data_IF_193196412931
#
_entry.id   IF_193196412931
#
_cell.length_a   1.000
_cell.length_b   1.000
_cell.length_c   1.000
_cell.angle_alpha   90.00
_cell.angle_beta   90.00
_cell.angle_gamma   90.00
#
_symmetry.space_group_name_H-M   'P 1'
#
loop_
_entity.id
_entity.type
_entity.pdbx_description
1 polymer ?
#
# COMPACT_ATOMS: atom_id res chain seq x y z
N UNK A 1 -19.49 -13.40 7.11
CA UNK A 1 -18.40 -12.83 6.87
C UNK A 1 -17.23 -12.26 5.66
N UNK A 2 -17.70 -11.39 5.08
CA UNK A 2 -17.32 -11.23 3.10
C UNK A 2 -15.69 -10.84 3.35
N UNK A 3 -14.54 -11.56 3.12
CA UNK A 3 -13.05 -11.26 2.97
C UNK A 3 -13.16 -9.77 2.10
N UNK A 4 -12.40 -8.67 2.96
CA UNK A 4 -11.81 -7.81 2.23
C UNK A 4 -11.00 -7.79 1.12
N UNK A 5 -10.50 -8.90 0.67
CA UNK A 5 -9.22 -9.13 -0.20
C UNK A 5 -9.65 -10.20 -1.07
N UNK A 6 -9.02 -10.54 -2.60
CA UNK A 6 -8.76 -11.54 -3.41
C UNK A 6 -7.35 -11.61 -2.89
N UNK A 7 -7.41 -13.10 -3.05
CA UNK A 7 -6.17 -14.06 -2.55
C UNK A 7 -5.71 -14.49 -3.91
N UNK A 8 -4.82 -13.84 -4.42
CA UNK A 8 -4.17 -14.56 -5.54
C UNK A 8 -2.56 -15.97 -4.89
N UNK A 9 -2.35 -16.54 -5.86
CA UNK A 9 -1.36 -17.22 -4.88
C UNK A 9 -0.06 -16.25 -5.19
N UNK A 10 0.24 -15.88 -4.06
CA UNK A 10 1.71 -15.23 -3.80
C UNK A 10 1.29 -13.08 -4.19
N UNK A 11 -0.35 -12.76 -4.08
CA UNK A 11 -0.62 -11.53 -4.00
C UNK A 11 -1.65 -11.43 -2.99
N UNK A 12 -1.95 -10.41 -2.60
CA UNK A 12 -3.19 -9.43 -1.37
C UNK A 12 -3.12 -8.41 -2.34
N UNK A 13 -4.57 -8.41 -2.38
CA UNK A 13 -5.40 -7.10 -3.04
C UNK A 13 -6.07 -6.67 -1.57
N UNK A 14 -6.15 -5.56 -1.49
CA UNK A 14 -6.78 -4.79 -0.17
C UNK A 14 -7.65 -3.27 -1.24
N UNK A 15 -8.44 -3.42 -0.86
CA UNK A 15 -9.44 -1.62 -0.95
C UNK A 15 -10.16 -1.54 0.14
N UNK A 16 -9.89 0.13 0.85
CA UNK A 16 -10.19 0.36 1.62
C UNK A 16 -11.78 1.23 1.66
N UNK A 17 -12.60 0.64 1.71
CA UNK A 17 -14.15 1.63 1.54
C UNK A 17 -14.74 2.59 2.43
N UNK A 18 -14.46 2.33 3.36
CA UNK A 18 -14.66 3.42 4.43
C UNK A 18 -13.60 4.33 5.05
N UNK A 19 -13.97 5.22 5.58
CA UNK A 19 -12.59 5.91 6.64
C UNK A 19 -12.23 7.26 5.89
N UNK A 20 -11.01 7.74 6.58
CA UNK A 20 -10.44 8.84 5.80
C UNK A 20 -9.51 8.60 4.96
N UNK A 21 -8.79 7.00 4.52
CA UNK A 21 -8.49 7.03 3.62
C UNK A 21 -9.38 5.49 2.51
N UNK A 22 -11.01 6.03 2.37
CA UNK A 22 -11.68 5.18 1.94
C UNK A 22 -10.87 5.60 -0.04
N UNK A 23 -11.21 4.53 -0.50
CA UNK A 23 -10.55 4.68 -1.75
C UNK A 23 -9.02 4.13 -1.89
N UNK A 24 -8.33 4.01 -1.13
CA UNK A 24 -7.03 3.63 -0.92
C UNK A 24 -7.11 1.90 -1.44
N UNK A 25 -6.19 1.78 -2.35
CA UNK A 25 -5.86 0.37 -2.70
C UNK A 25 -4.59 0.00 -2.69
N UNK A 26 -3.88 -0.79 -1.87
CA UNK A 26 -2.84 -1.97 -1.56
C UNK A 26 -2.86 -3.18 -2.28
N UNK A 27 -1.98 -3.22 -3.12
CA UNK A 27 -1.19 -4.70 -3.59
C UNK A 27 0.09 -4.80 -3.15
N UNK A 28 0.14 -5.86 -2.09
CA UNK A 28 1.12 -6.74 -1.88
C UNK A 28 1.62 -7.85 -1.96
N UNK A 29 2.71 -8.20 -2.58
CA UNK A 29 3.73 -9.51 -3.16
C UNK A 29 5.00 -9.78 -2.73
N UNK A 30 5.03 -10.52 -2.22
CA UNK A 30 6.39 -11.05 -1.86
C UNK A 30 7.16 -11.90 -3.23
N UNK A 31 8.19 -11.28 -2.84
CA UNK A 31 8.84 -12.11 -4.12
C UNK A 31 10.40 -12.60 -3.19
N UNK A 32 10.77 -14.20 -3.01
CA UNK A 32 11.80 -13.78 -1.90
C UNK A 32 11.95 -13.40 -0.99
N UNK A 33 13.04 -12.80 -0.71
CA UNK A 33 13.63 -11.80 0.36
C UNK A 33 12.91 -10.25 0.21
N UNK A 34 12.25 -9.47 -1.22
CA UNK A 34 11.81 -8.55 -1.09
C UNK A 34 10.12 -8.64 -0.95
N UNK A 35 9.52 -7.63 -0.09
CA UNK A 35 8.09 -7.23 -0.09
C UNK A 35 7.71 -6.24 -0.98
N UNK A 36 7.22 -6.25 -2.15
CA UNK A 36 6.34 -5.29 -3.18
C UNK A 36 5.10 -4.84 -2.50
N UNK A 37 4.82 -3.41 -2.33
CA UNK A 37 3.81 -2.89 -1.88
C UNK A 37 3.57 -1.81 -3.22
N UNK A 38 2.52 -1.79 -3.80
CA UNK A 38 1.72 -1.00 -4.31
C UNK A 38 0.37 -0.31 -4.03
N UNK A 39 0.71 0.96 -3.66
CA UNK A 39 -0.37 1.79 -2.86
C UNK A 39 -0.66 2.72 -3.94
N UNK A 40 -1.77 2.36 -4.56
CA UNK A 40 -3.00 3.94 -4.85
C UNK A 40 -3.59 4.63 -4.19
N UNK A 41 -3.20 5.85 -4.10
CA UNK A 41 -4.48 6.83 -3.53
C UNK A 41 -5.38 7.49 -4.21
N UNK A 42 -5.94 8.12 -3.86
CA UNK A 42 -7.60 8.87 -4.19
C UNK A 42 -6.95 10.64 -3.98
N UNK A 43 -6.73 10.43 -2.92
CA UNK A 43 -5.85 12.24 -2.09
C UNK A 43 -4.78 11.80 -1.59
N UNK A 44 -3.48 12.35 -2.17
CA UNK A 44 -2.40 12.47 -2.46
C UNK A 44 -1.88 13.72 -0.49
N UNK A 45 -2.77 14.25 -0.51
CA UNK A 45 -2.68 15.55 0.62
C UNK A 45 -3.16 15.03 2.08
N UNK A 46 -3.85 14.23 2.19
CA UNK A 46 -5.20 13.75 3.15
C UNK A 46 -4.03 12.11 3.20
N UNK A 47 -3.61 11.68 2.30
CA UNK A 47 -2.51 10.31 2.51
C UNK A 47 -1.36 10.57 3.51
N UNK A 48 -0.55 11.92 2.64
CA UNK A 48 0.32 12.31 3.54
C UNK A 48 0.46 12.67 4.79
N UNK A 49 -0.41 13.53 4.98
CA UNK A 49 -1.20 14.23 6.52
C UNK A 49 -0.89 12.73 7.52
N UNK A 50 -1.82 11.88 6.87
CA UNK A 50 -2.38 10.57 7.59
C UNK A 50 -0.87 9.73 8.01
N UNK A 51 -0.93 9.07 6.82
CA UNK A 51 0.72 8.36 6.81
C UNK A 51 1.77 8.45 6.98
N UNK A 52 2.18 9.85 6.19
CA UNK A 52 3.37 10.43 6.11
C UNK A 52 3.68 10.40 4.82
N UNK A 53 4.83 10.64 4.23
CA UNK A 53 5.70 10.95 3.13
C UNK A 53 6.38 9.35 2.87
N UNK A 54 6.46 9.20 1.50
CA UNK A 54 7.57 7.50 1.13
C UNK A 54 7.95 7.10 2.21
N UNK A 55 9.56 8.10 2.06
CA UNK A 55 10.82 7.36 2.84
C UNK A 55 10.57 6.83 4.16
N UNK A 56 9.74 7.77 4.66
CA UNK A 56 9.80 7.25 6.19
C UNK A 56 8.43 6.06 6.51
N UNK A 57 7.88 5.97 5.35
CA UNK A 57 6.68 4.92 5.23
C UNK A 57 7.47 3.37 4.77
N UNK A 58 8.08 3.81 3.96
CA UNK A 58 9.09 2.61 3.59
C UNK A 58 10.07 1.70 4.15
N UNK A 59 10.91 2.68 5.41
CA UNK A 59 11.67 2.07 6.29
C UNK A 59 10.65 1.91 7.30
N UNK A 60 9.79 2.55 8.16
CA UNK A 60 8.81 2.11 8.93
C UNK A 60 8.11 0.52 8.68
N UNK A 61 7.83 0.06 7.46
CA UNK A 61 7.36 -0.95 6.24
C UNK A 61 8.44 -2.10 6.87
N UNK A 62 9.84 -1.78 6.33
CA UNK A 62 10.54 -2.51 6.36
C UNK A 62 10.81 -3.08 8.01
N UNK A 63 10.99 -1.89 8.83
CA UNK A 63 11.04 -2.51 10.00
C UNK A 63 9.86 -3.64 10.69
N UNK A 64 8.82 -3.49 10.06
CA UNK A 64 7.47 -3.71 10.73
C UNK A 64 7.43 -5.58 10.37
N UNK A 65 8.13 -5.26 8.79
CA UNK A 65 7.87 -6.85 8.32
C UNK A 65 9.07 -7.65 8.63
N UNK A 66 10.35 -6.78 9.51
CA UNK A 66 11.72 -7.29 9.30
C UNK A 66 12.65 -7.84 8.07
N UNK A 67 11.88 -7.27 6.83
CA UNK A 67 12.04 -7.59 5.80
C UNK A 67 12.49 -6.05 4.56
N UNK A 68 13.08 -6.19 3.68
CA UNK A 68 13.53 -5.12 2.45
C UNK A 68 11.90 -4.86 1.94
N UNK A 69 11.46 -3.72 1.96
CA UNK A 69 10.32 -3.25 1.04
C UNK A 69 10.67 -2.41 0.37
N UNK A 70 10.09 -2.89 -1.22
CA UNK A 70 9.55 -1.92 -2.05
C UNK A 70 8.57 -0.90 -2.41
N UNK A 71 8.36 0.33 -1.81
CA UNK A 71 7.51 0.89 -1.76
C UNK A 71 6.91 1.73 -3.11
N UNK A 72 5.61 1.18 -3.82
CA UNK A 72 5.33 2.11 -4.81
C UNK A 72 4.34 3.02 -4.84
N UNK A 73 4.34 3.92 -4.87
CA UNK A 73 2.75 4.98 -4.63
C UNK A 73 2.17 5.97 -6.26
N UNK A 74 1.22 5.38 -5.90
CA UNK A 74 0.76 6.55 -6.97
C UNK A 74 -1.02 7.19 -6.59
N UNK A 75 -1.20 7.75 -7.59
CA UNK A 75 -2.46 8.69 -7.47
C UNK A 75 -3.57 7.56 -8.57
N UNK A 76 -4.94 7.36 -8.38
CA UNK A 76 -5.79 6.50 -8.72
C UNK A 76 -5.78 6.39 -10.20
N UNK A 77 -5.24 7.57 -10.38
CA UNK A 77 -5.34 7.70 -12.14
C UNK A 77 -4.23 7.07 -13.17
N UNK A 78 -3.17 6.62 -12.42
CA UNK A 78 -2.04 5.61 -12.14
C UNK A 78 -0.82 7.10 -13.01
N UNK A 79 -0.96 7.89 -12.71
CA UNK A 79 0.00 8.91 -12.25
C UNK A 79 1.50 8.51 -11.11
N UNK A 80 2.52 8.55 -11.39
CA UNK A 80 3.34 8.41 -9.82
C UNK A 80 3.93 9.60 -9.09
N UNK A 81 3.68 9.35 -8.36
CA UNK A 81 4.43 10.81 -7.29
C UNK A 81 5.27 11.07 -7.77
#
# INVERSE_FOLDING_TARGET
MRGLGRRHPGTLDLRLTNGPLAGLEIQASAQASLLCLNIKVADRDTFERIVGTRGPLENQLAAIFNRPVALTLQQLNGEPW
#
